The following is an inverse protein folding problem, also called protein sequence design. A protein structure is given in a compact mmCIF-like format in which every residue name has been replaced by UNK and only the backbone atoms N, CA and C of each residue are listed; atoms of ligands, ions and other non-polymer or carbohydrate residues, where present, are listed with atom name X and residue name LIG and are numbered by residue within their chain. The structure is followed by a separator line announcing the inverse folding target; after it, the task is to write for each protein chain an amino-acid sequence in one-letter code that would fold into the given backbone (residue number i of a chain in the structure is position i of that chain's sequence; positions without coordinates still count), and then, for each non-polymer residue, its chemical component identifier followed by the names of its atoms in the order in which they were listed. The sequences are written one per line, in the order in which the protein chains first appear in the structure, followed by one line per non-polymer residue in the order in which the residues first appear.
data_IF_999001461987
#
_entry.id   IF_999001461987
#
_cell.length_a   1.000
_cell.length_b   1.000
_cell.length_c   1.000
_cell.angle_alpha   90.00
_cell.angle_beta   90.00
_cell.angle_gamma   90.00
#
_symmetry.space_group_name_H-M   'P 1'
#
loop_
_entity.id
_entity.type
_entity.pdbx_description
1 polymer ?
#
# COMPACT_ATOMS: atom_id res chain seq x y z
N UNK A 1 4.36 1.26 -18.14
CA UNK A 1 3.39 1.02 -18.13
C UNK A 1 3.10 0.50 -16.78
N UNK A 2 3.06 1.21 -15.87
CA UNK A 2 2.14 0.37 -14.57
C UNK A 2 1.36 -0.35 -14.30
N UNK A 3 0.98 -1.80 -14.59
CA UNK A 3 -0.42 -2.46 -14.72
C UNK A 3 -0.86 -2.18 -13.57
N UNK A 4 -2.04 -1.61 -13.53
CA UNK A 4 -3.37 -1.22 -12.47
C UNK A 4 -3.42 -3.29 -12.06
N UNK A 5 -3.12 -4.07 -12.71
CA UNK A 5 -3.85 -5.17 -12.50
C UNK A 5 -2.48 -5.51 -11.60
N UNK A 6 -1.02 -5.34 -11.83
CA UNK A 6 -0.26 -5.94 -11.26
C UNK A 6 -0.03 -5.03 -9.46
N UNK A 7 -0.28 -4.21 -9.33
CA UNK A 7 -0.96 -3.56 -7.95
C UNK A 7 -1.76 -4.06 -7.62
N UNK A 8 -2.92 -4.30 -8.05
CA UNK A 8 -4.16 -4.75 -7.59
C UNK A 8 -3.94 -6.50 -7.51
N UNK A 9 -3.16 -7.13 -8.27
CA UNK A 9 -2.79 -8.59 -7.42
C UNK A 9 -1.95 -8.64 -6.49
N UNK A 10 -1.32 -7.51 -6.39
CA UNK A 10 -0.03 -7.82 -4.93
C UNK A 10 -0.58 -7.13 -3.91
N UNK A 11 -1.74 -6.62 -4.04
CA UNK A 11 -2.53 -6.25 -3.10
C UNK A 11 -3.20 -7.27 -2.51
N UNK A 12 -4.24 -7.98 -3.48
CA UNK A 12 -4.66 -8.83 -2.95
C UNK A 12 -3.83 -10.63 -2.54
N UNK A 13 -2.63 -10.42 -3.03
CA UNK A 13 -2.04 -11.84 -2.65
C UNK A 13 -1.31 -11.72 -1.27
N UNK A 14 -1.68 -10.65 -0.54
CA UNK A 14 -0.54 -9.89 0.87
C UNK A 14 -2.07 -9.64 1.69
N UNK A 15 -2.98 -9.77 0.86
CA UNK A 15 -4.39 -9.60 1.66
C UNK A 15 -3.87 -7.89 1.97
N UNK A 16 -3.61 -6.83 1.45
CA UNK A 16 -3.68 -5.38 1.89
C UNK A 16 -4.28 -4.82 0.54
N UNK A 17 -5.04 -3.54 1.00
CA UNK A 17 -5.72 -2.64 0.22
C UNK A 17 -5.20 -1.73 -0.55
N UNK A 18 -5.84 -1.98 -1.60
CA UNK A 18 -5.12 -1.48 -3.32
C UNK A 18 -4.08 0.09 -3.19
N UNK A 19 -5.05 0.39 -2.18
CA UNK A 19 -4.46 2.17 -2.14
C UNK A 19 -2.87 2.27 -1.51
N UNK A 20 -2.88 1.06 -0.36
CA UNK A 20 -1.48 0.76 0.37
C UNK A 20 -0.61 0.01 -0.85
N UNK A 21 -0.71 -0.33 -1.46
CA UNK A 21 -0.14 -1.30 -2.76
C UNK A 21 0.37 -0.12 -3.59
N UNK A 22 -0.93 1.04 -3.98
CA UNK A 22 -0.57 1.78 -4.99
C UNK A 22 0.10 2.64 -4.59
N UNK A 23 0.58 3.40 -3.19
CA UNK A 23 1.58 4.27 -2.54
C UNK A 23 2.98 3.73 -2.83
N UNK A 24 3.10 1.82 -1.73
CA UNK A 24 3.94 1.54 -1.63
C UNK A 24 4.72 1.27 -3.25
N UNK A 25 3.99 1.13 -4.43
CA UNK A 25 4.60 1.48 -5.86
C UNK A 25 4.95 2.45 -5.80
N UNK A 26 4.51 3.47 -5.88
CA UNK A 26 4.34 4.82 -6.06
C UNK A 26 5.45 6.15 -5.60
N UNK A 27 6.44 5.14 -4.09
CA UNK A 27 7.18 5.02 -3.47
C UNK A 27 8.29 4.37 -4.22
N UNK A 28 7.89 3.36 -4.66
CA UNK A 28 9.17 2.22 -5.27
C UNK A 28 9.06 2.91 -6.29
N UNK A 29 8.77 3.79 -6.81
CA UNK A 29 8.65 3.77 -8.70
C UNK A 29 8.20 2.87 -9.44
N UNK A 30 7.52 2.54 -9.55
CA UNK A 30 7.42 1.25 -9.96
C UNK A 30 8.03 -0.13 -9.96
N UNK A 31 9.35 -0.39 -8.58
CA UNK A 31 10.14 -1.35 -8.76
C UNK A 31 9.81 -2.10 -7.36
N UNK A 32 9.03 -3.39 -8.31
CA UNK A 32 8.70 -4.19 -7.36
C UNK A 32 9.45 -5.29 -6.34
N UNK A 33 10.95 -4.78 -6.07
CA UNK A 33 11.95 -5.48 -5.18
C UNK A 33 12.14 -3.82 -4.06
N UNK A 34 12.13 -2.87 -4.63
CA UNK A 34 11.69 -1.63 -3.36
C UNK A 34 10.46 -1.59 -3.29
N UNK A 35 9.29 -1.80 -3.79
CA UNK A 35 8.67 -1.96 -3.55
C UNK A 35 8.11 -3.32 -2.11
N UNK A 36 8.57 -3.95 -2.19
CA UNK A 36 8.73 -5.64 -1.41
C UNK A 36 9.47 -5.32 -0.05
N UNK A 37 10.70 -4.39 -0.68
CA UNK A 37 11.02 -3.99 0.76
C UNK A 37 10.53 -3.06 1.94
N UNK A 38 9.76 -2.06 0.82
CA UNK A 38 9.21 -0.93 1.76
C UNK A 38 8.05 -1.65 2.59
N UNK A 39 7.20 -2.85 2.01
CA UNK A 39 6.12 -3.70 2.83
C UNK A 39 6.65 -4.11 3.53
N UNK A 40 7.97 -4.89 3.51
CA UNK A 40 8.66 -6.00 4.72
C UNK A 40 9.13 -5.11 6.19
N UNK A 41 9.82 -3.79 5.90
CA UNK A 41 10.33 -2.92 6.50
C UNK A 41 9.12 -2.19 7.62
N UNK A 42 8.14 -1.83 6.17
CA UNK A 42 7.56 -0.75 7.11
C UNK A 42 7.12 0.33 6.89
N UNK A 43 6.34 1.53 6.51
CA UNK A 43 6.40 2.82 6.32
C UNK A 43 5.37 3.25 6.57
N UNK A 44 5.28 4.29 7.59
CA UNK A 44 4.60 5.33 7.66
C UNK A 44 4.23 6.31 6.23
N UNK A 45 5.14 6.66 5.51
CA UNK A 45 4.32 7.56 4.56
C UNK A 45 4.18 6.75 3.63
N UNK A 46 3.78 5.71 3.30
CA UNK A 46 2.96 4.92 2.49
C UNK A 46 1.58 4.96 3.41
N UNK A 47 1.20 4.88 4.31
CA UNK A 47 0.22 4.90 5.20
C UNK A 47 -0.12 6.39 4.96
N UNK A 48 0.04 7.02 4.97
CA UNK A 48 -0.39 8.70 4.63
C UNK A 48 -0.71 8.73 3.55
N UNK A 49 -0.07 8.53 2.51
CA UNK A 49 0.18 8.37 0.65
C UNK A 49 -1.42 7.63 0.56
N UNK A 50 -1.69 6.63 1.16
CA UNK A 50 -2.71 5.67 0.99
C UNK A 50 -3.95 6.49 1.64
N UNK A 51 -3.89 6.74 2.52
CA UNK A 51 -5.34 7.43 3.43
C UNK A 51 -5.42 9.00 2.53
N UNK A 52 -4.44 9.41 1.59
CA UNK A 52 -4.51 10.72 1.05
C UNK A 52 -5.30 10.13 -0.46
N UNK A 53 -5.02 9.50 -0.45
CA UNK A 53 -6.04 8.20 -1.94
C UNK A 53 -7.33 8.31 -1.80
N UNK A 54 -8.00 7.42 -0.76
CA UNK A 54 -9.63 7.18 -0.42
C UNK A 54 -9.58 8.29 0.97
N UNK A 55 -11.25 8.02 1.16
CA UNK A 55 -11.44 8.70 2.16
C UNK A 55 -12.37 7.45 3.02
N UNK A 56 -11.64 6.04 2.95
CA UNK A 56 -12.00 5.09 4.08
C UNK A 56 -11.25 5.15 5.48
N UNK A 57 -11.83 5.21 6.04
CA UNK A 57 -11.71 5.03 8.10
C UNK A 57 -10.83 4.69 8.41
N UNK A 58 -10.67 3.16 7.54
CA UNK A 58 -9.56 1.97 7.78
C UNK A 58 -8.48 1.31 6.65
N UNK A 59 -7.85 1.28 6.86
CA UNK A 59 -6.73 0.13 5.63
C UNK A 59 -6.27 -1.02 6.26
N UNK A 60 -6.54 -2.10 5.45
CA UNK A 60 -5.99 -3.17 5.61
C UNK A 60 -3.94 -2.74 5.05
N UNK A 61 -3.22 -3.09 6.21
CA UNK A 61 -1.95 -3.57 5.61
C UNK A 61 -1.57 -5.15 6.27
N UNK A 62 -1.80 -5.81 4.90
CA UNK A 62 -2.01 -7.41 5.34
C UNK A 62 -3.50 -7.70 6.18
N UNK A 63 -2.92 -8.80 7.16
CA UNK A 63 -3.78 -9.20 8.61
C UNK A 63 -3.77 -7.66 8.98
N UNK A 64 -3.26 -6.77 9.32
CA UNK A 64 -3.10 -5.86 10.20
C UNK A 64 -4.22 -4.25 9.79
N UNK A 65 -5.52 -4.08 10.84
CA UNK A 65 -6.17 -2.90 10.46
C UNK A 65 -5.53 -1.80 10.87
N UNK A 66 -5.43 -0.95 10.08
CA UNK A 66 -4.68 0.80 10.41
C UNK A 66 -6.17 1.88 10.36
N UNK A 67 -6.34 2.26 11.22
CA UNK A 67 -7.13 3.28 11.56
C UNK A 67 -6.95 4.99 10.67
N UNK A 68 -7.06 4.78 10.03
CA UNK A 68 -6.48 6.71 9.49
C UNK A 68 -6.24 7.60 11.09
N UNK A 69 -7.04 7.69 11.98
CA UNK A 69 -6.70 8.25 13.29
C UNK A 69 -5.85 7.94 13.85
N UNK A 70 -4.70 6.74 13.54
CA UNK A 70 -4.02 6.11 14.04
C UNK A 70 -2.29 6.40 13.34
N UNK A 71 -2.52 7.08 12.28
CA UNK A 71 -1.36 7.97 11.43
C UNK A 71 -0.85 9.12 11.75
#
# INVERSE_FOLDING_TARGET
MTDMNNVKSWANVRDTSIEIAEAIFELANDDEVLAQKIWEEGNDEVLLKAFEKTDADHLFWGEEKIDRKNV
#
